data_IF_102643219175
#
_entry.id   IF_102643219175
#
_cell.length_a   1.000
_cell.length_b   1.000
_cell.length_c   1.000
_cell.angle_alpha   90.00
_cell.angle_beta   90.00
_cell.angle_gamma   90.00
#
_symmetry.space_group_name_H-M   'P 1'
#
loop_
_entity.id
_entity.type
_entity.pdbx_description
1 polymer ?
#
# COMPACT_ATOMS: atom_id res chain seq x y z
N UNK A 1 -15.73 -8.35 28.01
CA UNK A 1 -14.06 -7.76 27.74
C UNK A 1 -14.32 -8.10 26.20
N UNK A 2 -14.05 -6.81 25.43
CA UNK A 2 -14.25 -6.79 24.41
C UNK A 2 -12.57 -6.91 23.43
N UNK A 3 -12.45 -7.90 22.92
CA UNK A 3 -11.06 -7.80 22.13
C UNK A 3 -10.88 -6.69 21.41
N UNK A 4 -9.44 -6.09 21.48
CA UNK A 4 -8.82 -5.28 20.59
C UNK A 4 -8.22 -5.49 19.57
N UNK A 5 -9.40 -5.70 18.30
CA UNK A 5 -9.00 -5.84 16.78
C UNK A 5 -7.61 -5.07 16.73
N UNK A 6 -6.54 -5.72 16.34
CA UNK A 6 -5.45 -4.64 15.85
C UNK A 6 -5.68 -3.80 14.89
N UNK A 7 -5.49 -2.78 14.51
CA UNK A 7 -5.60 -1.71 13.19
C UNK A 7 -4.94 -2.45 11.89
N UNK A 8 -4.47 -3.82 12.06
CA UNK A 8 -3.88 -4.27 10.68
C UNK A 8 -5.31 -5.72 10.14
N UNK A 9 -6.38 -5.83 11.02
CA UNK A 9 -7.58 -6.24 11.06
C UNK A 9 -8.51 -6.07 10.45
N UNK A 10 -8.51 -4.72 10.25
CA UNK A 10 -9.62 -4.24 9.53
C UNK A 10 -9.85 -4.26 8.31
N UNK A 11 -11.08 -4.51 7.55
CA UNK A 11 -10.97 -4.71 6.02
C UNK A 11 -10.54 -3.38 5.84
N UNK A 12 -9.99 -3.31 4.63
CA UNK A 12 -9.29 -2.04 3.91
C UNK A 12 -10.56 -1.39 2.90
N UNK A 13 -11.20 -0.61 2.95
CA UNK A 13 -12.12 0.38 2.01
C UNK A 13 -11.99 -0.13 0.46
N UNK A 14 -12.53 -0.43 -0.35
CA UNK A 14 -12.47 -0.96 -1.62
C UNK A 14 -11.87 -0.20 -2.56
N UNK A 15 -11.76 1.33 -2.00
CA UNK A 15 -11.47 2.76 -2.96
C UNK A 15 -10.09 2.21 -3.22
N UNK A 16 -9.16 1.75 -1.71
CA UNK A 16 -8.08 1.95 -1.31
C UNK A 16 -7.46 0.60 -1.82
N UNK A 17 -7.52 0.19 -2.93
CA UNK A 17 -7.07 -1.43 -3.77
C UNK A 17 -5.80 -1.08 -4.03
N UNK A 18 -5.63 -0.04 -4.65
CA UNK A 18 -4.05 0.47 -4.85
C UNK A 18 -2.95 0.58 -3.32
N UNK A 19 -3.33 1.32 -2.42
CA UNK A 19 -2.44 1.23 -1.10
C UNK A 19 -2.19 -0.87 -0.87
N UNK A 20 -3.22 -1.38 -1.21
CA UNK A 20 -2.65 -2.97 -0.89
C UNK A 20 -1.73 -3.09 -2.13
N UNK A 21 -1.47 -3.12 -3.10
CA UNK A 21 -0.37 -2.61 -4.00
C UNK A 21 0.66 -2.73 -3.26
N UNK A 22 0.60 -0.98 -2.65
CA UNK A 22 1.98 -0.62 -1.94
C UNK A 22 2.11 -1.43 -0.82
N UNK A 23 1.51 -1.54 -0.18
CA UNK A 23 1.83 -2.79 1.47
C UNK A 23 2.12 -4.09 1.43
N UNK A 24 1.20 -4.49 -0.38
CA UNK A 24 2.37 -6.04 -0.17
C UNK A 24 3.29 -5.87 -1.01
N UNK A 25 3.92 -4.65 -1.97
CA UNK A 25 5.17 -4.34 -2.32
C UNK A 25 6.33 -4.49 -1.26
N UNK A 26 5.80 -3.23 -0.22
CA UNK A 26 6.82 -3.17 1.25
C UNK A 26 7.40 -4.47 1.82
N UNK A 27 6.11 -5.67 1.49
CA UNK A 27 5.97 -6.59 2.68
C UNK A 27 6.70 -7.53 2.00
N UNK A 28 6.84 -7.60 0.66
CA UNK A 28 7.72 -8.26 -0.16
C UNK A 28 9.52 -7.64 0.07
N UNK A 29 9.86 -6.35 -0.08
CA UNK A 29 10.85 -6.27 0.32
C UNK A 29 11.57 -7.06 1.82
N UNK A 30 10.49 -6.43 2.80
CA UNK A 30 10.84 -6.61 4.13
C UNK A 30 10.98 -8.03 4.51
N UNK A 31 10.25 -9.55 3.85
CA UNK A 31 10.56 -10.29 4.34
C UNK A 31 11.64 -10.88 3.46
N UNK A 32 12.22 -10.05 1.49
CA UNK A 32 12.91 -10.82 1.01
C UNK A 32 14.51 -10.59 1.13
N UNK A 33 14.45 -8.96 2.12
CA UNK A 33 15.61 -8.35 2.00
C UNK A 33 16.23 -8.21 3.13
N UNK A 34 14.83 -7.66 4.10
CA UNK A 34 15.70 -6.59 5.29
C UNK A 34 15.06 -7.80 6.76
N UNK A 35 14.17 -8.37 6.27
CA UNK A 35 13.98 -9.15 7.66
C UNK A 35 14.88 -9.58 8.20
N UNK A 36 16.12 -10.49 7.25
CA UNK A 36 16.81 -11.64 7.97
C UNK A 36 18.34 -10.70 7.30
N UNK A 37 18.46 -9.57 6.57
CA UNK A 37 19.48 -9.26 5.78
C UNK A 37 20.60 -8.80 7.19
N UNK A 38 21.13 -9.24 6.80
CA UNK A 38 23.06 -8.82 7.56
C UNK A 38 23.83 -7.80 6.41
N UNK A 39 23.86 -6.36 7.28
CA UNK A 39 24.22 -5.30 6.72
C UNK A 39 26.33 -5.00 7.26
N UNK A 40 26.66 -4.89 6.75
CA UNK A 40 28.02 -4.81 7.38
C UNK A 40 28.41 -3.06 7.26
N UNK A 41 27.52 -1.87 6.51
CA UNK A 41 27.90 -0.95 6.78
C UNK A 41 26.64 0.18 6.14
N UNK A 42 26.19 0.64 7.13
CA UNK A 42 25.00 1.86 6.69
C UNK A 42 24.69 2.17 5.22
N UNK A 43 25.74 2.10 4.46
CA UNK A 43 25.36 2.49 2.61
C UNK A 43 24.64 0.80 2.36
N UNK A 44 25.55 -0.26 2.67
CA UNK A 44 24.56 -1.48 2.12
C UNK A 44 23.23 -1.55 2.63
N UNK A 45 22.28 -0.77 3.26
CA UNK A 45 21.16 -1.33 2.99
C UNK A 45 20.87 -0.02 1.80
N UNK A 46 20.75 0.91 1.86
CA UNK A 46 20.30 1.93 0.33
C UNK A 46 20.78 0.53 -0.67
N UNK A 47 21.77 0.40 -0.82
CA UNK A 47 22.41 -0.52 -1.77
C UNK A 47 21.37 -1.42 -2.34
N UNK A 48 20.67 -2.56 -0.96
CA UNK A 48 20.16 -3.59 -1.17
C UNK A 48 18.62 -3.23 -1.31
N UNK A 49 18.21 -2.08 -1.13
CA UNK A 49 17.34 -1.28 -1.49
C UNK A 49 17.16 -1.20 -2.87
N UNK A 50 17.76 -0.64 -3.62
CA UNK A 50 17.95 -0.24 -4.66
C UNK A 50 18.17 -1.62 -5.58
N UNK A 51 19.22 -2.14 -4.96
CA UNK A 51 18.95 -3.74 -6.11
C UNK A 51 17.62 -4.15 -6.05
N UNK A 52 17.10 -4.21 -4.91
CA UNK A 52 15.60 -5.10 -5.31
C UNK A 52 14.45 -4.49 -5.82
N UNK A 53 14.60 -2.88 -6.11
CA UNK A 53 13.96 -2.30 -6.82
C UNK A 53 14.05 -2.37 -8.52
N UNK A 54 15.68 -2.30 -8.47
CA UNK A 54 15.88 -2.63 -9.83
C UNK A 54 15.53 -3.78 -10.50
N UNK A 55 16.00 -4.87 -9.57
CA UNK A 55 15.28 -6.48 -9.78
C UNK A 55 14.07 -6.96 -10.14
N UNK A 56 13.09 -6.42 -8.84
CA UNK A 56 11.58 -6.18 -9.15
C UNK A 56 10.90 -5.37 -10.44
N UNK A 57 11.79 -4.56 -10.55
CA UNK A 57 10.90 -3.88 -11.77
C UNK A 57 12.07 -4.62 -13.40
N UNK A 58 12.54 -5.39 -13.45
CA UNK A 58 12.51 -6.25 -14.75
C UNK A 58 11.71 -7.21 -14.80
N UNK A 59 10.75 -7.42 -14.54
CA UNK A 59 9.29 -8.02 -14.85
C UNK A 59 8.00 -7.23 -13.47
N UNK A 60 7.93 -6.37 -13.96
CA UNK A 60 6.52 -5.80 -12.60
C UNK A 60 5.43 -6.69 -13.48
N UNK A 61 4.80 -6.66 -11.80
CA UNK A 61 3.07 -7.15 -12.63
C UNK A 61 2.24 -6.23 -12.14
N UNK A 62 1.71 -5.50 -13.27
CA UNK A 62 1.27 -4.02 -13.07
C UNK A 62 -0.20 -4.16 -12.21
N UNK A 63 0.03 -3.16 -11.69
CA UNK A 63 -0.97 -3.16 -11.04
C UNK A 63 -2.72 -3.02 -12.17
N UNK A 64 -3.89 -3.37 -11.67
CA UNK A 64 -4.72 -3.44 -12.97
C UNK A 64 -5.58 -2.39 -12.31
N UNK A 65 -6.06 -1.38 -11.89
CA UNK A 65 -6.80 -0.38 -12.03
C UNK A 65 -8.41 -0.93 -12.24
N UNK A 66 -9.12 -1.27 -11.15
CA UNK A 66 -10.65 -1.86 -11.69
C UNK A 66 -11.47 -0.51 -11.97
N UNK A 67 -11.74 -0.01 -10.99
CA UNK A 67 -12.22 1.08 -10.37
C UNK A 67 -12.30 2.09 -11.40
N UNK A 68 -13.66 2.43 -11.60
CA UNK A 68 -14.33 3.98 -12.65
C UNK A 68 -14.25 4.87 -12.18
N UNK A 69 -12.70 5.51 -12.31
CA UNK A 69 -12.62 7.18 -11.78
C UNK A 69 -13.63 7.86 -11.77
N UNK A 70 -14.34 8.09 -12.64
CA UNK A 70 -15.59 8.97 -12.75
C UNK A 70 -16.26 8.80 -11.45
N UNK A 71 -16.69 7.64 -11.41
CA UNK A 71 -17.58 6.90 -10.35
C UNK A 71 -17.07 7.41 -9.30
N UNK A 72 -15.69 7.39 -8.59
CA UNK A 72 -15.06 7.77 -7.64
C UNK A 72 -15.21 9.33 -7.15
N UNK A 73 -14.86 10.30 -8.26
CA UNK A 73 -15.16 11.65 -8.24
C UNK A 73 -16.26 12.02 -8.12
N UNK A 74 -17.55 11.07 -8.81
CA UNK A 74 -18.85 11.17 -8.14
C UNK A 74 -19.21 11.06 -6.72
N UNK A 75 -18.96 9.74 -6.37
CA UNK A 75 -18.59 9.25 -5.00
C UNK A 75 -18.22 10.23 -3.82
N UNK A 76 -16.88 10.85 -4.09
CA UNK A 76 -16.63 11.50 -3.08
C UNK A 76 -17.35 13.12 -3.32
N UNK A 77 -17.39 13.87 -4.77
CA UNK A 77 -18.65 14.60 -4.52
C UNK A 77 -19.66 14.37 -3.28
N UNK A 78 -20.72 13.55 -3.54
CA UNK A 78 -21.77 13.58 -2.75
C UNK A 78 -21.48 13.16 -1.42
N UNK A 79 -20.51 12.88 -1.28
CA UNK A 79 -19.87 12.46 0.19
C UNK A 79 -19.71 13.70 0.83
N UNK A 80 -18.61 14.73 0.49
CA UNK A 80 -18.39 16.38 0.15
C UNK A 80 -20.15 16.89 0.50
N UNK A 81 -21.07 17.35 -0.18
CA UNK A 81 -22.26 17.67 -0.51
C UNK A 81 -22.81 17.21 1.08
N UNK A 82 -23.08 16.23 1.25
CA UNK A 82 -23.99 15.45 3.10
C UNK A 82 -22.84 16.04 3.43
N UNK A 83 -22.05 16.11 3.64
CA UNK A 83 -21.18 16.93 5.30
C UNK A 83 -21.58 18.31 5.03
N UNK A 84 -21.42 19.07 4.29
CA UNK A 84 -21.85 20.18 4.14
C UNK A 84 -22.99 20.86 4.90
N UNK A 85 -24.15 19.51 4.02
CA UNK A 85 -25.77 19.57 4.57
C UNK A 85 -25.89 19.75 5.44
N UNK A 86 -24.69 19.13 6.81
CA UNK A 86 -25.37 18.77 7.71
C UNK A 86 -24.57 20.11 9.28
N UNK A 87 -24.14 20.59 8.48
CA UNK A 87 -23.59 21.94 9.16
C UNK A 87 -24.97 22.96 8.55
#
# INVERSE_FOLDING_TARGET
MASQASALDLPSPTSCSWLNAVKGFFAKLTRRRLKYGVFQSVVDLPGTINRFIKEHNQKPKPFIWRADPDAIIAAVKRGRQALESIH
#
